data_IF_697175641447
#
_entry.id   IF_697175641447
#
_cell.length_a   1.000
_cell.length_b   1.000
_cell.length_c   1.000
_cell.angle_alpha   90.00
_cell.angle_beta   90.00
_cell.angle_gamma   90.00
#
_symmetry.space_group_name_H-M   'P 1'
#
loop_
_entity.id
_entity.type
_entity.pdbx_description
1 polymer ?
#
# COMPACT_ATOMS: atom_id res chain seq x y z
N UNK A 1 -11.19 5.87 10.14
CA UNK A 1 -10.98 5.79 8.55
C UNK A 1 -10.38 7.11 8.10
N UNK A 2 -9.52 7.59 7.00
CA UNK A 2 -8.73 9.09 6.74
C UNK A 2 -9.59 9.17 5.75
N UNK A 3 -10.34 11.00 5.48
CA UNK A 3 -10.46 11.11 4.07
C UNK A 3 -10.11 11.40 3.08
N UNK A 4 -10.40 11.64 1.78
CA UNK A 4 -9.80 11.68 0.80
C UNK A 4 -8.68 13.06 1.23
N UNK A 5 -8.96 14.44 1.61
CA UNK A 5 -8.56 15.31 1.66
C UNK A 5 -6.71 14.93 2.68
N UNK A 6 -7.23 14.22 3.37
CA UNK A 6 -6.22 13.49 4.45
C UNK A 6 -5.15 12.97 3.66
N UNK A 7 -5.66 12.14 2.78
CA UNK A 7 -5.01 10.74 1.83
C UNK A 7 -4.20 11.43 1.19
N UNK A 8 -4.80 12.71 0.22
CA UNK A 8 -4.11 13.51 -0.63
C UNK A 8 -2.66 14.27 0.09
N UNK A 9 -3.05 14.77 1.42
CA UNK A 9 -2.04 15.76 2.18
C UNK A 9 -1.39 14.65 2.25
N UNK A 10 -1.17 13.16 3.04
CA UNK A 10 0.02 12.69 3.20
C UNK A 10 0.62 12.05 2.04
N UNK A 11 -0.15 11.55 0.99
CA UNK A 11 1.08 11.48 -0.08
C UNK A 11 1.61 12.74 -0.76
N UNK A 12 1.51 13.86 -1.02
CA UNK A 12 1.98 15.18 -0.96
C UNK A 12 2.71 14.98 -0.39
N UNK A 13 2.82 14.98 1.03
CA UNK A 13 3.69 15.23 2.18
C UNK A 13 5.18 13.95 2.47
N UNK A 14 4.87 13.00 1.65
CA UNK A 14 5.41 11.29 1.72
C UNK A 14 7.08 11.49 0.92
N UNK A 15 8.08 11.92 1.14
CA UNK A 15 9.15 12.11 1.17
C UNK A 15 10.12 11.20 0.45
N UNK A 16 9.73 10.00 0.22
CA UNK A 16 10.22 8.88 -0.53
C UNK A 16 9.75 8.94 -1.78
N UNK A 17 8.99 9.92 -2.35
CA UNK A 17 8.52 10.19 -3.70
C UNK A 17 9.12 12.01 -3.88
N UNK A 18 9.46 11.64 -5.44
CA UNK A 18 9.89 12.51 -6.33
C UNK A 18 8.67 13.49 -6.63
N UNK A 19 8.61 14.73 -6.27
CA UNK A 19 7.57 15.25 -7.21
C UNK A 19 7.14 15.14 -8.67
N UNK A 20 8.07 15.04 -9.40
CA UNK A 20 8.66 14.47 -10.91
C UNK A 20 7.40 12.88 -10.98
N UNK A 21 7.72 12.13 -10.20
CA UNK A 21 6.87 10.82 -9.90
C UNK A 21 5.22 11.11 -9.41
N UNK A 22 5.15 11.97 -8.77
CA UNK A 22 3.93 12.49 -8.14
C UNK A 22 2.65 12.94 -9.25
N UNK A 23 3.79 13.86 -10.32
CA UNK A 23 3.53 14.40 -11.11
C UNK A 23 3.02 13.53 -12.29
N UNK A 24 3.96 12.26 -12.61
CA UNK A 24 3.55 11.53 -13.74
C UNK A 24 2.28 10.43 -13.16
N UNK A 25 2.48 10.01 -11.66
CA UNK A 25 1.17 9.77 -11.53
C UNK A 25 -0.11 9.37 -11.34
N UNK A 26 -0.12 11.56 -10.79
CA UNK A 26 -1.46 11.98 -10.71
C UNK A 26 -2.27 12.53 -12.29
N UNK A 27 -0.95 12.78 -12.80
CA UNK A 27 -1.43 13.98 -14.37
C UNK A 27 -1.77 15.13 -13.43
N UNK A 28 -0.67 15.52 -12.13
CA UNK A 28 -1.27 17.12 -12.18
C UNK A 28 -0.14 17.58 -12.11
N UNK A 29 0.56 18.56 -12.85
CA UNK A 29 1.75 19.05 -12.56
C UNK A 29 2.46 19.43 -11.58
N UNK A 30 3.62 19.38 -12.03
CA UNK A 30 4.70 19.69 -10.42
C UNK A 30 4.70 20.86 -10.00
N UNK A 31 4.17 22.11 -10.77
CA UNK A 31 4.08 23.39 -10.12
C UNK A 31 2.57 23.53 -9.49
N UNK A 32 1.56 22.98 -9.86
CA UNK A 32 0.47 22.59 -8.90
C UNK A 32 0.83 21.60 -7.65
N UNK A 33 1.22 20.58 -7.45
CA UNK A 33 1.38 19.72 -6.38
C UNK A 33 2.39 20.31 -5.40
N UNK A 34 3.67 21.62 -6.00
CA UNK A 34 4.42 22.39 -4.67
C UNK A 34 3.57 23.09 -4.58
N UNK A 35 2.53 23.91 -5.11
CA UNK A 35 1.43 24.94 -4.58
C UNK A 35 1.01 24.45 -3.31
N UNK A 36 0.28 23.06 -3.41
CA UNK A 36 -0.61 22.32 -2.47
C UNK A 36 -0.17 21.99 -1.34
N UNK A 37 1.53 21.89 -1.59
CA UNK A 37 1.97 21.63 0.05
C UNK A 37 2.84 23.13 0.68
N UNK A 38 3.39 24.11 -0.47
CA UNK A 38 3.56 25.42 0.21
C UNK A 38 2.19 26.33 0.69
N UNK A 39 1.09 25.69 0.39
CA UNK A 39 -0.09 26.49 0.15
C UNK A 39 -1.25 25.59 0.37
N UNK A 40 -1.32 24.99 1.83
CA UNK A 40 -2.28 23.65 1.68
C UNK A 40 -3.90 24.13 1.97
N UNK A 41 -4.36 25.29 1.72
CA UNK A 41 -5.47 26.21 1.17
C UNK A 41 -5.71 25.68 0.20
N UNK A 42 -4.79 25.64 -1.10
CA UNK A 42 -5.00 25.69 -2.55
C UNK A 42 -5.83 23.99 -2.69
N UNK A 43 -4.83 23.77 -1.50
CA UNK A 43 -5.18 21.82 -1.84
C UNK A 43 -7.12 21.49 -1.29
N UNK A 44 -7.28 22.01 -0.32
CA UNK A 44 -8.36 22.37 0.15
C UNK A 44 -9.53 22.91 -0.90
N UNK A 45 -9.07 23.82 -1.71
CA UNK A 45 -9.91 24.18 -2.76
C UNK A 45 -9.63 23.46 -4.04
N UNK A 46 -9.02 22.68 -4.21
CA UNK A 46 -8.56 22.12 -5.36
C UNK A 46 -10.06 21.14 -6.17
N UNK A 47 -9.90 21.11 -7.36
CA UNK A 47 -11.15 20.54 -7.90
C UNK A 47 -11.00 18.37 -6.98
N UNK A 48 -12.22 18.63 -6.73
CA UNK A 48 -12.71 16.84 -6.51
C UNK A 48 -11.73 16.10 -7.04
N UNK A 49 -11.65 15.88 -8.26
CA UNK A 49 -10.89 15.00 -9.13
C UNK A 49 -9.43 14.79 -8.62
N UNK A 50 -8.48 16.19 -8.76
CA UNK A 50 -7.72 16.35 -7.90
C UNK A 50 -7.18 15.53 -6.87
N UNK A 51 -8.17 15.58 -5.83
CA UNK A 51 -8.06 15.60 -4.24
C UNK A 51 -8.21 14.02 -4.14
N UNK A 52 -9.43 13.47 -5.31
CA UNK A 52 -9.64 11.96 -4.93
C UNK A 52 -8.30 11.31 -5.95
N UNK A 53 -8.09 11.67 -6.84
CA UNK A 53 -6.57 11.25 -7.36
C UNK A 53 -5.33 10.91 -6.66
N UNK A 54 -5.27 12.03 -5.97
CA UNK A 54 -4.16 11.92 -4.86
C UNK A 54 -4.69 11.21 -3.71
N UNK A 55 -5.92 11.17 -3.09
CA UNK A 55 -6.41 9.82 -2.42
C UNK A 55 -5.77 8.61 -2.55
N UNK A 56 -6.22 8.42 -3.67
CA UNK A 56 -6.57 6.85 -4.25
C UNK A 56 -4.56 6.46 -4.83
N UNK A 57 -4.19 7.12 -5.08
CA UNK A 57 -2.69 6.92 -4.83
C UNK A 57 -1.88 6.58 -3.81
N UNK A 58 -2.74 7.52 -2.17
CA UNK A 58 -2.09 7.50 -1.41
C UNK A 58 -2.67 6.07 -1.02
N UNK A 59 -3.93 5.52 -1.03
CA UNK A 59 -4.12 3.68 -0.47
C UNK A 59 -3.29 2.52 -1.70
N UNK A 60 -3.29 3.10 -2.62
CA UNK A 60 -2.10 2.28 -3.27
C UNK A 60 -0.63 2.17 -2.28
N UNK A 61 -0.58 2.92 -2.12
CA UNK A 61 1.38 3.34 -1.59
C UNK A 61 1.07 2.27 0.30
N UNK A 62 -0.31 3.16 0.07
CA UNK A 62 -0.40 1.95 1.89
C UNK A 62 -0.05 0.60 1.75
N UNK A 63 -1.16 0.46 0.31
CA UNK A 63 -1.22 -1.48 0.27
C UNK A 63 0.01 -2.06 -0.13
N UNK A 64 0.67 -1.42 -0.88
CA UNK A 64 1.86 -1.76 -1.51
C UNK A 64 3.25 -1.80 0.03
N UNK A 65 2.96 -0.77 0.89
CA UNK A 65 3.96 -1.03 1.76
C UNK A 65 3.41 -1.85 3.01
N UNK A 66 1.99 -2.33 2.91
CA UNK A 66 1.38 -2.97 3.85
C UNK A 66 1.91 -4.72 2.90
N UNK A 67 1.95 -5.10 1.87
CA UNK A 67 2.68 -5.79 0.94
C UNK A 67 4.28 -6.00 1.39
N UNK A 68 4.58 -4.64 1.58
CA UNK A 68 6.21 -5.10 1.40
C UNK A 68 6.78 -5.23 3.06
N UNK A 69 6.03 -4.47 4.09
CA UNK A 69 6.11 -4.46 5.37
C UNK A 69 5.90 -5.89 6.02
N UNK A 70 6.10 -6.66 5.48
CA UNK A 70 6.42 -8.05 6.26
C UNK A 70 7.10 -8.22 7.51
N UNK A 71 7.23 -8.04 8.64
CA UNK A 71 7.79 -7.77 10.10
C UNK A 71 7.96 -9.60 10.49
N UNK A 72 9.00 -9.75 10.96
CA UNK A 72 9.31 -11.27 11.27
C UNK A 72 8.53 -11.70 11.40
N UNK A 73 7.51 -11.27 13.21
CA UNK A 73 6.53 -12.12 13.34
C UNK A 73 5.40 -12.61 12.57
N UNK A 74 5.15 -11.45 11.50
CA UNK A 74 3.65 -12.33 10.48
C UNK A 74 4.31 -13.19 9.65
N UNK A 75 5.91 -13.50 9.20
CA UNK A 75 6.74 -14.41 8.64
C UNK A 75 6.69 -15.81 9.34
N UNK A 76 6.74 -15.53 10.85
CA UNK A 76 7.02 -16.84 12.18
C UNK A 76 5.31 -16.59 12.26
N UNK A 77 3.89 -16.56 12.56
CA UNK A 77 2.35 -16.44 12.64
C UNK A 77 2.05 -16.89 11.39
N UNK A 78 2.80 -17.21 9.97
CA UNK A 78 2.39 -17.76 9.35
C UNK A 78 2.70 -19.08 8.93
N UNK A 79 4.58 -19.04 9.47
CA UNK A 79 4.94 -20.59 9.53
C UNK A 79 4.09 -21.59 10.62
N UNK A 80 3.71 -21.02 11.78
CA UNK A 80 3.41 -21.55 12.47
C UNK A 80 1.93 -22.28 11.84
N UNK A 81 1.37 -21.59 11.75
CA UNK A 81 -0.16 -22.03 11.21
C UNK A 81 0.22 -23.01 9.97
N UNK A 82 0.77 -22.70 9.31
CA UNK A 82 1.61 -23.88 8.03
C UNK A 82 1.98 -24.98 8.62
N UNK A 83 2.96 -25.30 9.94
CA UNK A 83 2.70 -26.44 10.74
C UNK A 83 1.46 -26.97 11.35
N UNK A 84 0.74 -26.45 11.97
CA UNK A 84 -0.89 -26.50 12.46
C UNK A 84 -1.73 -27.13 11.28
N UNK A 85 -1.62 -26.49 10.50
CA UNK A 85 -2.84 -26.67 9.80
C UNK A 85 -2.48 -27.23 8.12
N UNK A 86 -1.49 -27.91 7.80
CA UNK A 86 -0.40 -28.30 6.41
C UNK A 86 0.18 -29.77 7.12
N UNK A 87 -0.39 -31.28 6.67
CA UNK A 87 0.34 -32.29 7.61
C UNK A 87 1.83 -32.22 6.61
N UNK A 88 2.63 -32.95 7.31
CA UNK A 88 3.78 -33.31 6.92
C UNK A 88 3.90 -34.42 6.09
N UNK A 89 2.66 -34.95 5.33
CA UNK A 89 2.52 -36.43 4.50
C UNK A 89 2.85 -35.49 3.25
N UNK A 90 3.40 -36.60 1.84
CA UNK A 90 3.69 -35.48 0.74
C UNK A 90 2.98 -35.14 -0.01
N UNK A 91 1.72 -34.78 0.37
CA UNK A 91 0.85 -34.45 -0.24
C UNK A 91 0.70 -32.73 0.66
N UNK A 92 0.94 -32.56 1.69
CA UNK A 92 1.01 -31.40 2.53
C UNK A 92 2.63 -30.83 2.53
N UNK A 93 3.58 -31.46 1.92
CA UNK A 93 4.55 -31.15 1.44
C UNK A 93 4.36 -30.24 0.16
N UNK A 94 3.69 -30.63 -0.58
CA UNK A 94 3.25 -29.82 -2.16
C UNK A 94 2.40 -29.22 -2.00
N UNK A 95 1.48 -28.87 -0.92
CA UNK A 95 0.52 -27.82 -1.03
C UNK A 95 1.30 -26.49 -0.45
N UNK A 96 2.47 -26.97 1.00
CA UNK A 96 3.28 -25.82 1.06
C UNK A 96 3.84 -25.21 0.16
N UNK A 97 4.45 -25.94 -0.92
CA UNK A 97 5.42 -24.96 -1.78
C UNK A 97 4.76 -24.79 -2.69
N UNK A 98 3.46 -24.91 -2.87
CA UNK A 98 2.39 -23.72 -3.54
C UNK A 98 1.66 -22.86 -3.25
N UNK A 99 1.76 -22.90 -1.79
CA UNK A 99 1.33 -21.72 -1.07
C UNK A 99 2.62 -20.58 -0.33
N UNK A 100 3.84 -20.84 -0.73
CA UNK A 100 5.08 -20.57 -0.58
C UNK A 100 5.02 -19.80 -1.88
N UNK A 101 5.21 -20.46 -2.96
CA UNK A 101 5.35 -19.53 -4.15
C UNK A 101 3.80 -18.78 -4.91
N UNK A 102 3.21 -18.79 -4.05
CA UNK A 102 2.52 -18.01 -4.47
C UNK A 102 1.54 -16.67 -3.22
N UNK A 103 2.60 -15.65 -3.29
CA UNK A 103 2.43 -14.84 -2.52
C UNK A 103 1.07 -13.63 -2.09
N UNK A 104 0.70 -13.96 -2.90
CA UNK A 104 -0.95 -13.84 -2.83
C UNK A 104 -1.87 -14.56 -1.76
N UNK A 105 -1.85 -16.05 -1.61
CA UNK A 105 -2.39 -16.58 -0.81
C UNK A 105 -2.00 -16.43 0.76
N UNK A 106 -0.92 -16.17 0.97
CA UNK A 106 0.38 -15.70 2.25
C UNK A 106 -0.38 -14.44 2.39
N UNK A 107 -0.83 -13.45 1.94
CA UNK A 107 -1.80 -12.68 1.91
C UNK A 107 -2.74 -12.14 2.58
N UNK A 108 -3.65 -13.41 1.98
CA UNK A 108 -5.46 -13.66 2.34
C UNK A 108 -5.08 -14.34 3.53
N UNK A 109 -3.75 -14.96 3.95
CA UNK A 109 -4.05 -15.74 5.22
C UNK A 109 -3.99 -14.88 6.42
N UNK A 110 -2.70 -14.03 6.45
CA UNK A 110 -2.17 -12.81 7.03
C UNK A 110 -3.50 -12.21 7.65
N UNK A 111 -4.06 -11.64 6.32
CA UNK A 111 -5.41 -10.30 7.04
C UNK A 111 -6.17 -10.92 7.75
N UNK A 112 -6.57 -12.22 7.89
CA UNK A 112 -7.70 -12.92 9.04
C UNK A 112 -7.61 -12.80 10.10
#
# INVERSE_FOLDING_TARGET
MLTDLQKAELYLKNKDMTFKHKSEKSGISINTLKKYITLPQRLKKASWINVTRLARLYDNEVEKKKLESFNLKDVVKFMDWMNENIPEDPYGKELRKIILENREIYLQLIER
#
